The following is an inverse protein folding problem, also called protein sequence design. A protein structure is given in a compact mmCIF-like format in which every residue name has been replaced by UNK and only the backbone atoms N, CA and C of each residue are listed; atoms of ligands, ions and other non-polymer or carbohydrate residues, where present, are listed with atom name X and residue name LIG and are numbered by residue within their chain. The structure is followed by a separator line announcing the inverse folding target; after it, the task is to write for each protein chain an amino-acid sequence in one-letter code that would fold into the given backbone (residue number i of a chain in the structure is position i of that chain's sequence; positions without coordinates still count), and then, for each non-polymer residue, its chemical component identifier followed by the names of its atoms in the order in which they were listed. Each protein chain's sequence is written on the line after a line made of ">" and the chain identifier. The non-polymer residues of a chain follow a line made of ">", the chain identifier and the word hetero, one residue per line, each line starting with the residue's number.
data_IF_325123599431
#
_entry.id   IF_325123599431
#
_cell.length_a   1.000
_cell.length_b   1.000
_cell.length_c   1.000
_cell.angle_alpha   90.00
_cell.angle_beta   90.00
_cell.angle_gamma   90.00
#
_symmetry.space_group_name_H-M   'P 1'
#
loop_
_entity.id
_entity.type
_entity.pdbx_description
1 polymer ?
#
# COMPACT_ATOMS: atom_id res chain seq x y z
N UNK A 1 -9.55 -14.29 11.76
CA UNK A 1 -8.90 -13.52 11.00
C UNK A 1 -7.40 -12.37 10.81
N UNK A 2 -6.97 -12.30 9.74
CA UNK A 2 -5.77 -11.08 10.10
C UNK A 2 -5.79 -10.17 8.81
N UNK A 3 -5.44 -9.11 8.98
CA UNK A 3 -5.07 -8.02 8.00
C UNK A 3 -3.62 -8.43 7.40
N UNK A 4 -3.17 -8.42 6.36
CA UNK A 4 -1.93 -8.61 5.44
C UNK A 4 -1.94 -7.14 5.03
N UNK A 5 -0.79 -6.55 4.51
CA UNK A 5 -0.30 -5.60 4.00
C UNK A 5 0.92 -4.73 3.79
N UNK A 6 1.14 -4.39 2.37
CA UNK A 6 2.37 -3.43 2.06
C UNK A 6 1.64 -1.88 2.30
N UNK A 7 2.16 -1.48 2.92
CA UNK A 7 2.35 0.34 3.20
C UNK A 7 3.46 0.94 3.49
N UNK A 8 3.59 1.80 2.55
CA UNK A 8 5.31 2.32 1.94
C UNK A 8 4.80 4.08 3.12
N UNK A 9 3.71 4.45 3.23
CA UNK A 9 3.44 5.97 3.43
C UNK A 9 1.79 5.93 4.90
N UNK A 10 1.99 4.60 5.35
CA UNK A 10 0.86 4.62 6.35
C UNK A 10 -1.31 4.64 5.70
N UNK A 11 -1.49 5.23 4.35
CA UNK A 11 -1.94 4.87 3.61
C UNK A 11 -3.06 3.70 3.95
N UNK A 12 -2.13 2.57 2.99
CA UNK A 12 -2.74 1.20 2.58
C UNK A 12 -2.88 0.45 4.70
N UNK A 13 -1.88 0.78 5.19
CA UNK A 13 -2.47 0.43 6.80
C UNK A 13 -3.67 0.98 6.89
N UNK A 14 -3.72 2.58 7.37
CA UNK A 14 -4.53 2.85 7.71
C UNK A 14 -6.47 2.09 7.25
N UNK A 15 -6.44 1.60 6.13
CA UNK A 15 -7.47 1.52 5.54
C UNK A 15 -7.37 -0.07 5.73
N UNK A 16 -6.40 -0.90 6.16
CA UNK A 16 -6.58 -2.26 6.35
C UNK A 16 -6.61 -2.29 8.17
N UNK A 17 -6.39 -1.73 8.92
CA UNK A 17 -6.55 -1.62 10.23
C UNK A 17 -7.88 -1.25 10.42
N UNK A 18 -8.25 -0.38 9.88
CA UNK A 18 -10.17 0.39 9.84
C UNK A 18 -10.34 -0.75 9.35
N UNK A 19 -10.50 -1.11 8.24
CA UNK A 19 -11.70 -2.38 7.93
C UNK A 19 -11.60 -3.57 8.98
N UNK A 20 -10.56 -4.11 8.68
CA UNK A 20 -10.29 -5.60 10.01
C UNK A 20 -10.84 -5.49 11.70
N UNK A 21 -10.84 -4.01 11.89
CA UNK A 21 -11.69 -3.70 13.14
C UNK A 21 -13.07 -3.68 13.13
N UNK A 22 -13.37 -2.95 11.76
CA UNK A 22 -14.73 -3.24 11.85
C UNK A 22 -15.75 -4.25 11.51
N UNK A 23 -14.73 -5.56 11.23
CA UNK A 23 -15.24 -7.15 11.13
C UNK A 23 -14.83 -7.43 11.91
N UNK A 24 -13.86 -7.56 12.54
CA UNK A 24 -13.91 -8.02 13.81
C UNK A 24 -13.10 -7.47 14.91
N UNK A 25 -12.91 -6.96 15.83
CA UNK A 25 -12.48 -5.75 17.51
C UNK A 25 -11.34 -6.83 17.58
N UNK A 26 -11.12 -8.18 17.82
CA UNK A 26 -9.72 -9.06 18.51
C UNK A 26 -9.12 -8.84 16.75
N UNK A 27 -8.82 -9.25 16.06
CA UNK A 27 -8.28 -8.89 14.56
C UNK A 27 -7.51 -7.91 14.26
N UNK A 28 -5.96 -8.42 14.38
CA UNK A 28 -4.82 -7.33 13.42
C UNK A 28 -4.49 -7.17 12.54
N UNK A 29 -4.01 -6.12 11.97
CA UNK A 29 -3.28 -6.46 10.77
C UNK A 29 -1.84 -5.70 10.85
N UNK A 30 -0.92 -6.66 10.33
CA UNK A 30 0.03 -6.55 10.23
C UNK A 30 0.72 -5.83 9.05
N UNK A 31 2.21 -5.84 8.80
CA UNK A 31 2.96 -5.17 7.54
C UNK A 31 3.20 -6.83 7.07
N UNK A 32 3.14 -6.96 5.85
CA UNK A 32 3.84 -8.14 5.39
C UNK A 32 5.44 -8.36 5.34
N UNK A 33 6.27 -7.34 5.81
CA UNK A 33 7.47 -7.49 5.58
C UNK A 33 7.98 -7.74 7.01
N UNK A 34 7.13 -8.16 8.12
CA UNK A 34 7.84 -8.65 9.19
C UNK A 34 7.72 -10.12 9.04
N UNK A 35 8.59 -10.42 10.17
CA UNK A 35 9.36 -12.09 10.39
C UNK A 35 7.64 -12.76 10.71
N UNK A 36 7.26 -12.34 11.94
CA UNK A 36 6.06 -13.07 12.42
C UNK A 36 5.07 -13.02 11.43
N UNK A 37 4.68 -12.31 10.01
CA UNK A 37 3.41 -12.26 9.42
C UNK A 37 3.47 -13.63 8.88
N UNK A 38 4.10 -14.46 8.20
CA UNK A 38 4.25 -15.99 7.64
C UNK A 38 3.46 -16.44 8.65
N UNK A 39 4.56 -16.63 10.14
CA UNK A 39 3.58 -17.44 11.19
C UNK A 39 2.23 -17.31 11.33
N UNK A 40 1.88 -16.08 11.68
CA UNK A 40 0.74 -15.47 11.76
C UNK A 40 -0.53 -15.88 10.31
N UNK A 41 -0.04 -15.19 9.24
CA UNK A 41 -0.73 -16.60 8.24
C UNK A 41 -1.10 -17.22 8.41
N UNK A 42 0.13 -18.68 8.56
CA UNK A 42 -0.38 -20.12 8.91
C UNK A 42 -1.47 -19.91 9.66
N UNK A 43 -1.65 -19.21 10.73
CA UNK A 43 -2.63 -19.92 12.03
C UNK A 43 -4.36 -19.09 11.73
N UNK A 44 -4.70 -18.35 10.22
CA UNK A 44 -5.72 -17.80 9.96
C UNK A 44 -6.20 -18.41 8.55
N UNK A 45 -7.40 -18.46 9.10
CA UNK A 45 -8.12 -18.79 7.27
C UNK A 45 -8.75 -17.54 6.50
N UNK A 46 -9.14 -16.68 7.25
CA UNK A 46 -9.54 -15.49 6.47
C UNK A 46 -8.50 -14.20 6.04
N UNK A 47 -8.04 -13.99 5.61
CA UNK A 47 -7.20 -13.30 4.86
C UNK A 47 -7.55 -11.89 4.18
N UNK A 48 -7.46 -10.38 4.98
CA UNK A 48 -7.20 -9.16 4.46
C UNK A 48 -6.17 -9.16 3.64
N UNK A 49 -5.44 -9.17 2.40
CA UNK A 49 -4.88 -8.68 1.88
C UNK A 49 -4.76 -7.89 0.77
N UNK A 50 -4.05 -6.66 1.58
CA UNK A 50 -3.65 -5.25 1.08
C UNK A 50 -2.66 -4.65 0.44
N UNK A 51 -2.56 -3.47 -0.52
CA UNK A 51 -1.29 -3.47 -0.89
C UNK A 51 -1.53 -2.24 -1.90
N UNK A 52 -0.70 -1.13 -2.03
CA UNK A 52 -0.90 0.03 -3.11
C UNK A 52 -0.96 -0.20 -4.54
N UNK A 53 -1.98 0.08 -5.57
CA UNK A 53 -1.04 -0.05 -7.04
C UNK A 53 -0.50 0.40 -7.34
N UNK A 54 0.93 0.36 -7.71
CA UNK A 54 2.09 0.35 -8.47
C UNK A 54 1.77 0.54 -9.97
N UNK A 55 1.87 1.50 -10.72
CA UNK A 55 1.13 1.21 -12.46
C UNK A 55 0.33 0.32 -12.89
N UNK A 56 -0.92 -0.08 -12.27
CA UNK A 56 -2.16 -0.44 -12.93
C UNK A 56 -1.52 -2.23 -12.65
N UNK A 57 -0.15 -2.48 -11.22
CA UNK A 57 -0.02 -4.41 -11.56
C UNK A 57 0.05 -4.04 -9.60
N UNK A 58 0.41 -4.83 -9.12
CA UNK A 58 0.73 -5.55 -8.12
C UNK A 58 2.32 -5.30 -8.01
N UNK A 59 2.73 -4.43 -6.47
CA UNK A 59 4.24 -4.55 -6.25
C UNK A 59 5.04 -5.78 -6.50
N UNK A 60 5.97 -5.18 -6.77
CA UNK A 60 7.74 -6.48 -6.53
C UNK A 60 7.30 -7.44 -5.42
N UNK A 61 7.85 -6.10 -4.21
CA UNK A 61 7.35 -7.01 -3.04
C UNK A 61 6.50 -8.32 -2.80
N UNK A 62 5.10 -7.88 -3.05
CA UNK A 62 3.88 -8.09 -2.85
C UNK A 62 3.74 -10.07 -3.76
N UNK A 63 4.42 -9.57 -5.27
CA UNK A 63 4.58 -10.22 -5.72
C UNK A 63 5.30 -11.68 -5.10
N UNK A 64 6.77 -11.22 -4.81
CA UNK A 64 7.33 -12.38 -4.14
C UNK A 64 7.29 -12.34 -2.80
N UNK A 65 6.37 -11.66 -2.11
CA UNK A 65 5.56 -12.57 -0.75
C UNK A 65 4.79 -13.61 -1.15
N UNK A 66 3.82 -13.33 -2.23
CA UNK A 66 3.32 -14.59 -2.72
C UNK A 66 3.61 -15.52 -2.72
N UNK A 67 5.20 -15.47 -3.54
CA UNK A 67 5.67 -16.75 -4.40
C UNK A 67 6.21 -16.98 -3.57
N UNK A 68 7.04 -16.84 -2.52
CA UNK A 68 8.01 -17.23 -1.39
C UNK A 68 6.99 -18.35 -0.69
N UNK A 69 5.56 -17.75 -0.40
CA UNK A 69 5.03 -18.66 0.67
C UNK A 69 3.54 -19.41 0.02
N UNK A 70 3.90 -20.46 -1.25
CA UNK A 70 3.37 -20.94 -1.72
C UNK A 70 1.99 -21.83 -1.23
N UNK A 71 2.66 -22.71 -0.42
CA UNK A 71 1.79 -23.51 0.38
C UNK A 71 0.84 -23.24 1.24
N UNK A 72 1.47 -21.31 1.85
CA UNK A 72 0.45 -21.03 2.88
C UNK A 72 -0.77 -20.68 2.54
N UNK A 73 -1.22 -20.92 0.69
CA UNK A 73 -2.30 -19.97 0.16
C UNK A 73 -3.59 -21.09 0.30
N UNK A 74 -3.21 -22.00 0.43
CA UNK A 74 -3.93 -23.07 -0.42
C UNK A 74 -5.06 -23.42 0.83
N UNK A 75 -6.36 -23.38 -0.12
CA UNK A 75 -7.67 -23.18 1.06
C UNK A 75 -7.93 -21.54 1.99
N UNK A 76 -7.12 -20.78 2.01
CA UNK A 76 -7.23 -19.78 2.58
C UNK A 76 -8.46 -19.26 2.22
N UNK A 77 -9.25 -18.25 2.36
CA UNK A 77 -10.53 -17.53 1.84
C UNK A 77 -9.55 -16.26 1.92
N UNK A 78 -9.78 -15.42 0.71
CA UNK A 78 -8.38 -13.85 1.06
C UNK A 78 -9.85 -13.11 0.36
N UNK A 79 -9.97 -11.54 0.87
CA UNK A 79 -9.93 -10.40 0.19
C UNK A 79 -9.11 -9.83 -0.30
N UNK A 80 -9.60 -9.11 -1.20
CA UNK A 80 -8.29 -8.52 -2.20
C UNK A 80 -8.71 -6.67 -1.69
N UNK A 81 -7.79 -6.34 -1.09
CA UNK A 81 -7.53 -4.54 -0.88
C UNK A 81 -6.57 -3.98 -1.47
N UNK A 82 -7.07 -3.23 -2.49
CA UNK A 82 -5.89 -2.45 -3.28
C UNK A 82 -6.36 -0.52 -3.28
N UNK A 83 -5.32 -0.45 -2.58
CA UNK A 83 -5.11 1.53 -2.81
C UNK A 83 -4.91 1.99 -3.58
N UNK A 84 -5.60 2.93 -4.24
CA UNK A 84 -5.26 3.69 -5.77
C UNK A 84 -5.02 5.29 -5.86
N UNK A 85 -4.29 5.46 -6.23
CA UNK A 85 -4.32 7.38 -5.87
C UNK A 85 -5.39 8.00 -7.00
N UNK A 86 -5.46 6.69 -8.55
CA UNK A 86 -6.44 7.76 -9.24
C UNK A 86 -7.32 6.83 -10.00
N UNK A 87 -6.26 5.78 -10.87
CA UNK A 87 -6.71 4.58 -11.63
C UNK A 87 -6.04 3.29 -11.12
N UNK A 88 -6.81 1.89 -11.22
CA UNK A 88 -6.53 0.95 -10.52
C UNK A 88 -5.61 -0.27 -11.75
N UNK A 89 -6.27 -0.18 -12.89
CA UNK A 89 -5.80 -0.60 -14.29
C UNK A 89 -6.21 -2.13 -13.59
N UNK A 90 -6.86 -2.62 -12.41
CA UNK A 90 -7.38 -4.11 -12.61
C UNK A 90 -6.60 -4.49 -11.30
N UNK A 91 -5.76 -3.53 -10.34
CA UNK A 91 -5.11 -3.90 -9.44
C UNK A 91 -5.57 -4.68 -8.29
N UNK A 92 -6.73 -4.61 -7.53
CA UNK A 92 -7.27 -6.03 -6.88
C UNK A 92 -7.43 -7.58 -7.63
N UNK A 93 -7.58 -7.17 -8.76
CA UNK A 93 -7.62 -8.66 -9.96
C UNK A 93 -6.64 -9.09 -10.12
N UNK A 94 -5.19 -8.32 -9.86
CA UNK A 94 -4.01 -8.89 -10.25
C UNK A 94 -3.41 -9.96 -9.05
N UNK A 95 -3.81 -9.75 -7.81
CA UNK A 95 -2.94 -10.41 -6.30
C UNK A 95 -4.17 -11.43 -6.83
N UNK A 96 -5.57 -11.49 -6.55
CA UNK A 96 -6.37 -12.42 -6.70
C UNK A 96 -6.30 -13.25 -7.88
N UNK A 97 -5.66 -13.18 -9.29
CA UNK A 97 -5.60 -14.03 -9.68
C UNK A 97 -4.27 -14.77 -9.72
N UNK A 98 -3.41 -14.52 -8.89
CA UNK A 98 -1.73 -14.53 -8.50
C UNK A 98 -2.45 -15.66 -7.46
N UNK A 99 -3.01 -15.09 -6.34
CA UNK A 99 -3.58 -16.36 -5.57
C UNK A 99 -4.39 -17.56 -5.49
N UNK A 100 -5.39 -17.25 -6.54
CA UNK A 100 -6.05 -18.12 -7.02
C UNK A 100 -5.12 -19.46 -7.83
N UNK A 101 -3.78 -18.80 -8.10
CA UNK A 101 -3.24 -19.62 -8.90
C UNK A 101 -2.44 -20.89 -7.83
N UNK A 102 -2.37 -20.17 -6.60
CA UNK A 102 -1.81 -21.24 -5.77
C UNK A 102 -2.58 -21.47 -4.32
N UNK A 103 -4.22 -21.70 -5.20
CA UNK A 103 -5.34 -22.61 -4.33
C UNK A 103 -5.61 -21.39 -3.87
N UNK A 104 -5.66 -20.14 -3.39
CA UNK A 104 -6.22 -19.96 -2.68
C UNK A 104 -8.22 -19.38 -2.64
N UNK A 105 -9.01 -19.35 -2.02
CA UNK A 105 -10.60 -18.98 -2.56
C UNK A 105 -10.24 -17.48 -2.10
N UNK A 106 -10.64 -16.42 -3.26
CA UNK A 106 -10.80 -15.00 -3.51
C UNK A 106 -12.58 -14.98 -3.16
N UNK A 107 -12.54 -14.62 -1.94
CA UNK A 107 -13.74 -14.06 -1.92
C UNK A 107 -14.41 -12.41 -2.40
N UNK A 108 -13.63 -11.81 -2.52
CA UNK A 108 -14.11 -10.09 -3.15
C UNK A 108 -12.62 -9.68 -3.02
N UNK A 109 -13.25 -8.38 -3.83
CA UNK A 109 -11.58 -7.47 -3.97
C UNK A 109 -12.56 -6.09 -4.11
N UNK A 110 -11.34 -5.20 -3.95
CA UNK A 110 -12.17 -4.06 -4.24
C UNK A 110 -10.93 -2.69 -4.10
N UNK A 111 -11.20 -1.74 -4.73
CA UNK A 111 -10.42 -0.62 -4.47
C UNK A 111 -10.74 0.57 -3.58
N UNK A 112 -9.64 1.44 -3.20
CA UNK A 112 -10.02 2.32 -2.19
C UNK A 112 -8.96 3.15 -2.19
N UNK A 113 -9.87 4.72 -3.01
CA UNK A 113 -9.35 6.03 -3.51
C UNK A 113 -8.48 6.83 -2.13
N UNK A 114 -7.16 6.57 -2.46
CA UNK A 114 -6.35 7.56 -1.21
C UNK A 114 -5.72 8.58 -2.02
N UNK A 115 -5.08 9.11 -1.32
CA UNK A 115 -3.94 10.47 -1.36
C UNK A 115 -2.99 10.24 -2.22
N UNK A 116 -2.29 10.35 -3.38
CA UNK A 116 -1.27 10.03 -4.05
C UNK A 116 -0.13 10.34 -2.70
N UNK A 117 0.62 8.90 -2.84
CA UNK A 117 1.91 9.13 -2.34
C UNK A 117 2.88 9.07 -2.42
N UNK A 118 3.15 9.08 -4.13
CA UNK A 118 4.68 9.26 -4.67
C UNK A 118 4.68 10.95 -4.74
N UNK A 119 3.52 11.65 -4.87
CA UNK A 119 3.78 13.20 -5.59
C UNK A 119 4.45 13.50 -6.72
N UNK A 120 4.51 12.53 -7.77
CA UNK A 120 5.47 13.27 -8.77
C UNK A 120 4.83 12.96 -9.90
N UNK A 121 3.45 13.54 -9.90
CA UNK A 121 2.49 13.82 -11.02
C UNK A 121 1.64 14.59 -10.39
N UNK A 122 1.93 15.62 -11.66
CA UNK A 122 1.31 16.80 -10.64
C UNK A 122 0.02 17.36 -10.77
N UNK A 123 -0.82 16.51 -11.45
CA UNK A 123 -2.42 16.03 -11.57
C UNK A 123 -3.15 15.42 -10.34
N UNK A 124 -2.07 14.67 -9.79
CA UNK A 124 -2.79 13.74 -8.48
C UNK A 124 -2.01 14.53 -7.09
N UNK A 125 -0.97 16.07 -7.54
CA UNK A 125 -0.78 16.55 -6.01
C UNK A 125 -2.14 17.65 -6.27
N UNK A 126 -3.03 17.32 -4.56
CA UNK A 126 -4.14 17.57 -4.05
C UNK A 126 -3.79 18.72 -2.80
N UNK A 127 -4.53 19.38 -2.38
CA UNK A 127 -4.37 20.69 -1.30
C UNK A 127 -4.74 19.67 -0.04
N UNK A 128 -4.68 20.15 1.01
CA UNK A 128 -4.89 19.14 2.43
C UNK A 128 -6.33 19.00 2.55
N UNK A 129 -7.10 19.97 2.09
CA UNK A 129 -8.57 19.99 2.67
C UNK A 129 -9.25 18.92 1.38
N UNK A 130 -8.50 18.56 0.27
CA UNK A 130 -8.55 18.12 -1.08
C UNK A 130 -8.66 16.09 -0.47
N UNK A 131 -7.19 16.46 0.25
CA UNK A 131 -6.66 15.03 0.47
C UNK A 131 -7.56 14.47 2.06
N UNK A 132 -7.71 15.21 2.62
CA UNK A 132 -8.51 15.24 3.73
C UNK A 132 -9.93 14.18 3.21
N UNK A 133 -11.04 15.37 2.03
CA UNK A 133 -12.18 14.87 1.70
C UNK A 133 -11.83 13.45 1.44
N UNK A 134 -10.52 13.07 0.52
CA UNK A 134 -10.47 12.03 -0.23
C UNK A 134 -10.50 10.80 1.09
N UNK A 135 -9.74 10.87 2.49
CA UNK A 135 -9.33 10.15 3.15
C UNK A 135 -10.91 9.89 4.04
N UNK A 136 -11.93 10.68 3.75
CA UNK A 136 -12.84 10.31 4.45
C UNK A 136 -14.33 10.16 3.37
N UNK A 137 -13.62 9.76 2.30
CA UNK A 137 -14.51 9.16 1.30
C UNK A 137 -13.97 7.54 1.31
N UNK A 138 -12.86 7.54 1.45
CA UNK A 138 -12.07 6.08 1.54
C UNK A 138 -12.31 5.57 3.47
N UNK A 139 -12.83 6.21 4.02
CA UNK A 139 -13.26 5.60 5.48
C UNK A 139 -14.50 5.57 5.25
N UNK A 140 -15.71 6.13 4.54
CA UNK A 140 -16.75 5.58 3.99
C UNK A 140 -17.16 4.34 3.43
N UNK A 141 -16.25 4.43 2.51
CA UNK A 141 -16.47 3.38 1.59
C UNK A 141 -15.62 2.42 2.37
N UNK A 142 -15.30 2.09 3.44
CA UNK A 142 -14.72 1.20 4.33
C UNK A 142 -15.86 0.76 5.19
N UNK A 143 -16.25 1.52 5.81
CA UNK A 143 -17.20 1.15 6.68
C UNK A 143 -18.51 0.24 6.19
N UNK A 144 -19.04 1.21 4.73
CA UNK A 144 -19.82 0.44 3.64
C UNK A 144 -19.83 -0.74 3.18
N UNK A 145 -18.30 -1.49 2.89
CA UNK A 145 -17.94 -2.54 2.91
C UNK A 145 -18.10 -3.37 3.70
N UNK A 146 -17.95 -3.05 4.95
CA UNK A 146 -17.30 -3.66 6.10
C UNK A 146 -18.76 -4.14 6.77
N UNK A 147 -19.91 -3.37 6.40
CA UNK A 147 -21.85 -3.78 6.42
C UNK A 147 -22.01 -4.67 5.60
N UNK A 148 -21.34 -4.71 4.45
CA UNK A 148 -21.74 -5.71 3.54
C UNK A 148 -21.32 -7.29 3.99
N UNK A 149 -19.89 -7.10 3.68
CA UNK A 149 -19.25 -8.39 4.29
C UNK A 149 -19.74 -8.86 5.82
N UNK A 150 -20.42 -7.94 6.25
CA UNK A 150 -20.88 -9.13 8.13
C UNK A 150 -22.18 -9.40 7.48
N UNK A 151 -22.57 -8.74 6.70
CA UNK A 151 -23.83 -9.15 5.37
C UNK A 151 -23.57 -10.32 4.62
N UNK A 152 -22.38 -11.24 4.40
CA UNK A 152 -21.78 -12.22 3.55
C UNK A 152 -21.91 -11.54 2.28
N UNK A 153 -22.18 -10.55 2.13
CA UNK A 153 -21.89 -9.99 0.29
C UNK A 153 -20.61 -9.28 0.44
N UNK A 154 -20.20 -10.03 -0.39
CA UNK A 154 -18.72 -9.87 -0.55
C UNK A 154 -18.76 -8.43 -1.63
N UNK A 155 -18.04 -7.17 -2.01
CA UNK A 155 -17.54 -6.59 -2.83
C UNK A 155 -16.76 -7.33 -4.23
N UNK A 156 -17.26 -7.01 -5.15
CA UNK A 156 -16.49 -7.98 -6.42
C UNK A 156 -16.13 -6.38 -7.59
N UNK A 157 -15.73 -5.45 -6.56
CA UNK A 157 -15.57 -4.00 -7.72
C UNK A 157 -14.26 -4.09 -8.03
N UNK A 158 -13.17 -4.77 -8.90
CA UNK A 158 -12.21 -5.01 -9.49
C UNK A 158 -11.77 -5.80 -11.14
N UNK A 159 -12.65 -6.62 -11.15
CA UNK A 159 -12.04 -7.08 -12.13
C UNK A 159 -12.82 -6.96 -13.86
N UNK A 160 -12.83 -5.54 -14.05
CA UNK A 160 -13.71 -5.08 -14.88
C UNK A 160 -12.85 -5.52 -16.35
N UNK A 161 -13.46 -6.03 -17.20
CA UNK A 161 -12.28 -6.19 -18.48
C UNK A 161 -11.77 -5.28 -19.29
N UNK A 162 -12.52 -4.44 -19.36
CA UNK A 162 -11.53 -2.78 -19.73
C UNK A 162 -10.71 -2.38 -19.25
N UNK A 163 -10.92 -2.34 -17.69
CA UNK A 163 -10.03 -2.14 -16.72
C UNK A 163 -8.71 -3.43 -16.86
N UNK A 164 -8.87 -4.44 -17.17
CA UNK A 164 -7.43 -4.85 -17.23
C UNK A 164 -6.98 -4.67 -18.81
N UNK A 165 -7.60 -4.59 -19.59
CA UNK A 165 -7.40 -3.87 -21.40
C UNK A 165 -6.35 -2.64 -21.19
N UNK A 166 -6.96 -1.71 -20.66
CA UNK A 166 -6.41 -0.62 -20.62
C UNK A 166 -5.38 -0.84 -19.50
N UNK A 167 -5.28 -1.17 -18.23
CA UNK A 167 -4.12 -0.83 -18.00
C UNK A 167 -3.24 -2.08 -18.32
N UNK A 168 -3.23 -3.08 -18.89
CA UNK A 168 -1.94 -3.52 -19.87
C UNK A 168 -1.58 -2.77 -20.83
N UNK A 169 -2.06 -2.35 -21.99
CA UNK A 169 -1.49 -1.04 -22.49
C UNK A 169 -0.86 -0.07 -21.75
N UNK A 170 -1.93 0.71 -21.50
CA UNK A 170 -1.27 2.38 -20.73
C UNK A 170 0.07 1.85 -20.22
N UNK A 171 -0.12 1.19 -18.95
CA UNK A 171 0.82 0.71 -17.49
C UNK A 171 1.91 0.09 -17.34
N UNK A 172 1.11 -1.71 -17.59
CA UNK A 172 1.86 -2.24 -17.22
C UNK A 172 2.96 -2.99 -18.12
N UNK A 173 2.88 -2.97 -19.11
CA UNK A 173 3.76 -2.83 -20.36
C UNK A 173 5.38 -1.74 -19.84
N UNK A 174 4.93 -0.78 -19.39
CA UNK A 174 6.34 0.13 -19.22
C UNK A 174 6.46 0.02 -17.71
N UNK A 175 5.61 -0.84 -16.49
CA UNK A 175 6.28 -1.02 -15.21
C UNK A 175 7.77 -1.41 -15.34
N UNK A 176 8.06 -2.81 -15.79
CA UNK A 176 9.37 -3.32 -15.97
C UNK A 176 10.55 -2.29 -16.22
N UNK A 177 10.19 -1.53 -17.30
CA UNK A 177 11.17 -0.74 -17.68
C UNK A 177 11.64 0.53 -16.60
N UNK A 178 10.58 1.25 -16.18
CA UNK A 178 10.35 2.27 -15.60
C UNK A 178 10.52 1.76 -14.18
N UNK A 179 10.65 0.94 -13.67
CA UNK A 179 11.18 0.40 -12.33
C UNK A 179 12.45 0.20 -11.91
N UNK A 180 13.02 0.05 -13.32
CA UNK A 180 14.61 0.08 -13.09
C UNK A 180 15.20 1.28 -12.72
N UNK A 181 14.36 2.25 -13.92
CA UNK A 181 15.41 3.32 -13.81
C UNK A 181 14.74 4.07 -12.61
N UNK A 182 13.80 3.81 -11.82
CA UNK A 182 13.44 4.63 -10.56
C UNK A 182 14.31 4.24 -9.91
N UNK A 183 15.07 3.12 -9.37
CA UNK A 183 15.98 2.76 -8.48
C UNK A 183 17.19 3.51 -8.33
N UNK A 184 17.50 3.74 -9.90
CA UNK A 184 18.90 4.50 -9.90
C UNK A 184 18.75 5.75 -10.03
N UNK A 185 18.04 6.47 -10.28
CA UNK A 185 17.27 8.14 -9.75
C UNK A 185 17.74 8.36 -8.29
N UNK A 186 17.55 7.60 -7.00
CA UNK A 186 17.42 7.57 -6.14
C UNK A 186 18.44 9.02 -5.54
N UNK A 187 18.46 10.27 -5.26
CA UNK A 187 19.72 10.91 -4.86
C UNK A 187 19.19 11.75 -3.69
N UNK A 188 20.06 11.29 -2.83
CA UNK A 188 20.41 11.71 -1.32
C UNK A 188 21.15 13.00 -1.32
N UNK A 189 20.35 14.08 -0.52
CA UNK A 189 20.89 15.63 -0.70
C UNK A 189 22.07 16.00 0.29
N UNK A 190 22.64 16.52 0.20
CA UNK A 190 23.68 17.10 1.35
C UNK A 190 23.39 17.95 2.30
N UNK A 191 21.72 17.69 2.41
CA UNK A 191 20.64 18.23 3.44
C UNK A 191 20.72 17.30 4.20
N UNK A 192 21.27 15.98 4.04
CA UNK A 192 20.64 14.68 5.24
C UNK A 192 21.15 15.02 6.41
N UNK A 193 20.11 15.48 7.32
CA UNK A 193 20.89 15.00 8.59
C UNK A 193 21.22 13.37 9.43
N UNK A 194 21.05 12.49 8.49
CA UNK A 194 21.63 11.27 9.31
C UNK A 194 20.83 10.41 9.77
N UNK A 195 19.65 11.04 10.25
CA UNK A 195 18.65 11.04 11.09
C UNK A 195 18.31 9.43 10.80
N UNK A 196 18.26 8.38 9.99
CA UNK A 196 17.90 7.22 9.56
C UNK A 196 16.42 7.33 9.41
N UNK A 197 15.53 8.12 9.94
CA UNK A 197 14.16 7.80 9.38
C UNK A 197 14.14 7.15 8.39
N UNK A 198 14.22 7.58 7.40
CA UNK A 198 14.15 6.91 5.85
C UNK A 198 14.02 5.26 6.14
N UNK A 199 15.55 4.71 6.61
CA UNK A 199 15.85 3.46 7.20
C UNK A 199 15.15 2.77 8.27
N UNK A 200 14.75 3.08 8.72
CA UNK A 200 13.21 2.61 9.52
C UNK A 200 12.29 2.46 8.75
N UNK A 201 12.00 3.59 7.74
CA UNK A 201 10.22 3.45 7.43
C UNK A 201 10.35 2.41 6.47
N UNK A 202 11.56 2.47 5.37
CA UNK A 202 11.49 1.54 4.30
C UNK A 202 11.45 0.26 4.58
N UNK A 203 10.17 -0.29 4.07
CA UNK A 203 9.58 -1.52 3.91
C UNK A 203 10.59 -2.56 3.13
N UNK A 204 11.05 -2.13 2.33
CA UNK A 204 12.19 -2.93 1.47
C UNK A 204 13.49 -2.74 1.82
N UNK A 205 13.87 -2.27 3.09
CA UNK A 205 15.09 -2.46 3.72
C UNK A 205 16.30 -1.92 2.84
N UNK A 206 15.75 -1.56 2.12
CA UNK A 206 16.57 -0.59 0.72
C UNK A 206 17.73 0.56 1.22
N UNK A 207 17.58 0.60 2.65
CA UNK A 207 18.59 2.12 2.99
C UNK A 207 19.15 1.72 4.13
N UNK A 208 20.60 1.70 4.17
CA UNK A 208 21.47 1.84 5.14
C UNK A 208 21.64 3.28 5.55
N UNK A 209 21.79 3.25 7.21
CA UNK A 209 22.31 4.70 7.56
C UNK A 209 23.66 4.36 8.22
N UNK A 210 24.92 4.64 7.53
CA UNK A 210 25.84 5.11 7.66
C UNK A 210 26.24 6.29 7.60
N UNK A 211 27.09 6.62 8.94
CA UNK A 211 27.00 8.02 8.97
C UNK A 211 26.84 9.38 8.16
N UNK A 212 26.93 8.87 6.79
CA UNK A 212 26.39 9.63 5.46
C UNK A 212 25.64 8.17 4.97
N UNK A 213 24.78 8.35 4.37
CA UNK A 213 23.80 7.90 3.54
C UNK A 213 24.27 7.50 2.78
N UNK A 214 24.73 5.63 2.61
CA UNK A 214 25.34 5.26 1.04
C UNK A 214 23.89 5.18 0.44
N UNK A 215 24.39 5.10 -1.24
CA UNK A 215 23.06 4.79 -1.69
C UNK A 215 23.77 3.26 -1.82
N UNK A 216 22.49 2.24 -2.19
CA UNK A 216 22.53 0.82 -1.87
C UNK A 216 23.13 0.58 -3.67
N UNK A 217 23.73 -0.48 -3.71
CA UNK A 217 24.27 -0.70 -5.13
C UNK A 217 23.28 -1.09 -6.12
N UNK A 218 23.76 -0.34 -7.40
CA UNK A 218 23.00 -0.59 -8.51
C UNK A 218 22.26 -1.34 -8.65
N UNK A 219 20.99 -1.83 -9.23
CA UNK A 219 20.12 -2.42 -9.72
C UNK A 219 19.60 -3.45 -8.01
N UNK A 220 19.72 -3.44 -7.35
CA UNK A 220 19.32 -4.29 -6.01
C UNK A 220 18.24 -3.29 -5.64
N UNK A 221 18.01 -2.06 -5.54
CA UNK A 221 16.91 -0.97 -5.18
C UNK A 221 15.27 -2.02 -5.54
N UNK A 222 14.73 -2.46 -4.65
CA UNK A 222 13.59 -2.35 -4.69
C UNK A 222 12.28 -0.88 -4.74
N UNK A 223 11.29 -1.07 -5.83
CA UNK A 223 11.28 0.46 -6.34
C UNK A 223 9.80 0.49 -4.66
N UNK A 224 10.16 1.00 -3.80
CA UNK A 224 8.97 1.08 -2.74
C UNK A 224 8.75 2.78 -2.77
N UNK A 225 7.82 2.99 -3.60
CA UNK A 225 7.04 4.28 -3.74
C UNK A 225 7.57 5.23 -2.42
N UNK A 226 6.77 5.08 -1.45
CA UNK A 226 7.36 5.83 0.34
C UNK A 226 8.33 5.98 0.41
N UNK A 227 9.34 5.09 0.34
CA UNK A 227 10.71 5.17 0.66
C UNK A 227 11.44 6.08 -0.39
N UNK A 228 10.89 6.12 -1.36
CA UNK A 228 11.49 6.93 -2.80
C UNK A 228 11.29 8.56 -2.33
N UNK A 229 9.83 8.86 -1.82
CA UNK A 229 9.42 10.06 -1.54
C UNK A 229 9.66 10.86 -0.62
N UNK A 230 10.19 9.66 0.23
CA UNK A 230 10.94 10.67 1.81
C UNK A 230 11.99 10.61 1.96
N UNK A 231 13.06 10.20 0.87
CA UNK A 231 13.99 10.68 0.37
C UNK A 231 14.13 11.71 -0.33
N UNK A 232 13.53 11.78 -1.42
CA UNK A 232 13.68 12.68 -2.08
C UNK A 232 13.41 14.35 -1.56
N UNK A 233 12.08 14.02 -0.56
CA UNK A 233 11.28 15.21 -0.11
C UNK A 233 12.29 15.44 1.49
N UNK A 234 13.30 15.10 1.88
CA UNK A 234 14.23 15.33 2.34
C UNK A 234 14.79 17.11 2.54
N UNK A 235 14.20 17.91 3.10
CA UNK A 235 14.13 19.73 2.75
C UNK A 235 14.07 20.11 1.61
N UNK A 236 12.78 19.92 0.96
CA UNK A 236 12.48 21.06 0.51
C UNK A 236 10.97 21.96 1.63
N UNK A 237 11.36 22.79 1.54
CA UNK A 237 9.78 23.69 2.08
C UNK A 237 8.66 23.26 1.94
N UNK A 238 8.93 22.80 0.77
CA UNK A 238 6.96 21.68 0.68
C UNK A 238 6.71 20.79 2.16
N UNK A 239 7.44 20.39 2.60
CA UNK A 239 7.26 20.03 4.17
C UNK A 239 6.34 20.55 5.26
N UNK A 240 6.57 21.97 5.19
CA UNK A 240 6.13 22.92 6.24
C UNK A 240 4.44 22.74 5.57
N UNK A 241 3.72 22.71 4.60
CA UNK A 241 2.44 22.42 4.41
C UNK A 241 2.12 21.74 3.60
N UNK A 242 2.67 20.26 2.58
CA UNK A 242 2.13 19.14 2.13
C UNK A 242 2.15 18.06 2.65
N UNK A 243 3.27 17.47 2.78
CA UNK A 243 3.87 16.30 2.95
C UNK A 243 3.35 15.94 4.31
N UNK A 244 3.27 16.63 5.49
CA UNK A 244 2.19 15.94 6.16
C UNK A 244 1.08 15.22 5.66
N UNK A 245 1.47 14.84 4.43
CA UNK A 245 0.62 13.73 3.70
C UNK A 245 0.17 13.18 4.41
N UNK A 246 -0.49 11.81 4.11
CA UNK A 246 -1.01 10.92 4.01
C UNK A 246 -0.82 10.09 5.94
N UNK A 247 0.33 9.70 6.47
CA UNK A 247 0.31 9.76 7.62
C UNK A 247 0.34 10.47 9.01
N UNK A 248 0.69 11.93 8.36
CA UNK A 248 0.77 12.52 9.36
C UNK A 248 -1.20 12.73 9.74
N UNK A 249 -1.74 13.48 8.28
CA UNK A 249 -2.79 13.68 8.14
C UNK A 249 -4.36 12.78 9.09
N UNK A 250 -3.39 11.29 8.68
CA UNK A 250 -3.96 9.97 9.66
C UNK A 250 -3.80 10.16 11.02
N UNK A 251 -2.91 10.55 11.74
CA UNK A 251 -2.20 10.93 12.74
C UNK A 251 -2.91 12.16 13.44
N UNK A 252 -3.28 13.02 12.72
CA UNK A 252 -4.13 14.11 12.87
C UNK A 252 -5.54 14.60 13.19
N UNK A 253 -5.89 13.52 12.28
CA UNK A 253 -7.32 12.88 12.49
C UNK A 253 -7.57 12.24 13.73
N UNK A 254 -6.72 11.06 13.96
CA UNK A 254 -7.05 10.41 15.60
C UNK A 254 -6.59 11.04 16.53
N UNK A 255 -5.93 12.32 16.75
CA UNK A 255 -5.48 13.68 17.84
C UNK A 255 -6.71 14.06 17.28
N UNK A 256 -7.66 14.74 16.54
CA UNK A 256 -8.72 15.24 16.63
C UNK A 256 -10.24 14.46 17.30
N UNK A 257 -9.79 13.51 17.29
CA UNK A 257 -11.16 12.17 17.69
C UNK A 257 -10.98 12.42 19.41
N UNK A 258 -9.26 12.40 19.97
CA UNK A 258 -8.85 12.01 21.47
C UNK A 258 -9.34 13.23 22.16
N UNK A 259 -9.43 14.53 21.44
CA UNK A 259 -9.71 15.67 22.47
C UNK A 259 -11.68 16.00 22.29
N UNK A 260 -12.41 15.01 21.82
CA UNK A 260 -13.65 15.44 21.56
C UNK A 260 -14.41 13.87 22.39
N UNK A 261 -13.52 13.06 23.66
CA UNK A 261 -13.82 12.18 24.78
C UNK A 261 -13.43 13.29 25.58
#
# INVERSE_FOLDING_TARGET
>A
MIGIYLSGTGNTEHCVRKLVRLLDESAQAIPMEKKETVYLLSQHDFIVFAYPVQFSNVPVMVKDFIKSHLDLWKGKKILCVATIGLFSGDGAGCSARLLKKYGAEIVGGFHIRIPDSVCDVKLLKKFFQENREIIWKADRKIEKCAEEIRKGRYPKNGPHLYNRIAGLLCQRLWYYSKTKSYSDQLKISNACTGCGLCTRLCPADNLRNCRKMEKPPENTVRCVTGASVSVRQGRSRYWDTQSLSSAAMINIAKAEKSEII
#
